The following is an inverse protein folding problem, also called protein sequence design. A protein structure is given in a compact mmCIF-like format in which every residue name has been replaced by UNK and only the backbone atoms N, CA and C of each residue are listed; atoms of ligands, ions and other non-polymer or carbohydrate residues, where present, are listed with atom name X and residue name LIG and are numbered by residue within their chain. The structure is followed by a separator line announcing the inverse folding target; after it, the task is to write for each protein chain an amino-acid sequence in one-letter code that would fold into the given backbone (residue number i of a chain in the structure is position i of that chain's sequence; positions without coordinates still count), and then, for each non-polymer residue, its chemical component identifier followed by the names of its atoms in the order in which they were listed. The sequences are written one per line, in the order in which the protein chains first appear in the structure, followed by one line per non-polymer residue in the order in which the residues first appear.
data_IF_980807823017
#
_entry.id   IF_980807823017
#
_cell.length_a   1.000
_cell.length_b   1.000
_cell.length_c   1.000
_cell.angle_alpha   90.00
_cell.angle_beta   90.00
_cell.angle_gamma   90.00
#
_symmetry.space_group_name_H-M   'P 1'
#
loop_
_entity.id
_entity.type
_entity.pdbx_description
1 polymer ?
#
# COMPACT_ATOMS: atom_id res chain seq x y z
N UNK A 1 9.46 -13.92 -6.86
CA UNK A 1 9.00 -12.32 -7.03
C UNK A 1 9.25 -12.16 -8.75
N UNK A 2 8.38 -12.11 -9.21
CA UNK A 2 8.78 -11.92 -10.83
C UNK A 2 9.06 -10.42 -11.46
N UNK A 3 9.35 -10.53 -12.29
CA UNK A 3 10.17 -8.89 -13.27
C UNK A 3 8.75 -7.79 -13.15
N UNK A 4 7.35 -8.53 -13.16
CA UNK A 4 6.68 -7.00 -13.20
C UNK A 4 6.02 -6.43 -11.52
N UNK A 5 6.32 -7.38 -10.69
CA UNK A 5 6.15 -7.29 -9.53
C UNK A 5 7.37 -6.06 -8.52
N UNK A 6 8.38 -6.40 -9.30
CA UNK A 6 10.06 -5.47 -8.75
C UNK A 6 9.53 -4.03 -9.69
N UNK A 7 9.19 -4.32 -10.91
CA UNK A 7 8.53 -3.07 -11.34
C UNK A 7 7.54 -2.24 -10.63
N UNK A 8 6.62 -2.86 -10.27
CA UNK A 8 5.10 -2.03 -9.59
C UNK A 8 6.00 -1.56 -8.10
N UNK A 9 6.88 -2.35 -7.54
CA UNK A 9 7.70 -2.12 -5.75
C UNK A 9 8.44 -1.09 -6.27
N UNK A 10 9.64 -0.87 -7.39
CA UNK A 10 10.37 0.51 -7.87
C UNK A 10 9.29 1.88 -7.86
N UNK A 11 7.91 1.34 -8.51
CA UNK A 11 7.25 2.67 -8.75
C UNK A 11 6.53 3.29 -7.52
N UNK A 12 6.28 2.17 -6.50
CA UNK A 12 6.08 2.52 -5.22
C UNK A 12 6.90 3.51 -4.24
N UNK A 13 7.93 2.43 -4.62
CA UNK A 13 9.13 3.21 -4.07
C UNK A 13 9.33 4.56 -4.47
N UNK A 14 9.67 5.20 -5.49
CA UNK A 14 9.36 6.15 -6.12
C UNK A 14 8.57 7.25 -5.45
N UNK A 15 7.65 6.83 -5.64
CA UNK A 15 6.09 7.56 -5.05
C UNK A 15 6.11 7.75 -3.75
N UNK A 16 6.21 7.16 -2.80
CA UNK A 16 6.47 6.87 -1.76
C UNK A 16 7.78 7.36 -0.85
N UNK A 17 9.00 7.88 -1.47
CA UNK A 17 10.03 7.83 -0.75
C UNK A 17 10.32 7.13 0.01
N UNK A 18 10.05 5.10 0.33
CA UNK A 18 10.20 4.52 1.14
C UNK A 18 10.95 3.93 -0.05
N UNK A 19 11.78 2.49 0.89
CA UNK A 19 12.88 1.78 0.09
C UNK A 19 12.10 0.80 -0.54
N UNK A 20 12.58 -0.38 -1.21
CA UNK A 20 11.98 -1.12 -1.95
C UNK A 20 11.94 -2.73 -1.24
N UNK A 21 13.11 -2.77 -0.06
CA UNK A 21 12.62 -3.34 0.73
C UNK A 21 11.37 -3.42 1.79
N UNK A 22 11.42 -2.21 2.66
CA UNK A 22 9.91 -1.98 2.85
C UNK A 22 8.70 -2.49 1.49
N UNK A 23 8.60 -1.82 0.81
CA UNK A 23 7.46 -2.79 -0.19
C UNK A 23 7.44 -4.36 -0.11
N UNK A 24 8.73 -4.57 -0.45
CA UNK A 24 8.95 -6.21 -0.30
C UNK A 24 8.28 -7.00 0.86
N UNK A 25 8.94 -6.02 1.98
CA UNK A 25 8.14 -6.72 3.16
C UNK A 25 6.30 -6.81 3.21
N UNK A 26 6.14 -5.15 3.14
CA UNK A 26 4.90 -4.71 3.24
C UNK A 26 3.93 -5.29 1.72
N UNK A 27 4.32 -6.09 1.11
CA UNK A 27 3.93 -7.02 -0.32
C UNK A 27 4.00 -8.26 0.09
N UNK A 28 4.43 -8.90 1.01
CA UNK A 28 4.76 -10.38 1.06
C UNK A 28 3.36 -11.31 1.15
N UNK A 29 3.65 -11.92 0.26
CA UNK A 29 2.50 -12.90 0.15
C UNK A 29 1.42 -12.42 -0.60
N UNK A 30 1.09 -11.41 -1.33
CA UNK A 30 0.30 -11.01 -1.91
C UNK A 30 0.12 -11.25 -3.70
N UNK A 31 -0.59 -11.66 -4.10
CA UNK A 31 -0.37 -11.73 -5.85
C UNK A 31 -0.67 -10.32 -6.32
N UNK A 32 0.15 -10.66 -7.61
CA UNK A 32 0.03 -9.16 -8.47
C UNK A 32 -0.55 -8.26 -8.47
N UNK A 33 -1.89 -8.71 -8.69
CA UNK A 33 -2.94 -7.93 -8.75
C UNK A 33 -3.07 -7.26 -7.27
N UNK A 34 -2.75 -7.74 -6.08
CA UNK A 34 -3.12 -7.03 -4.52
C UNK A 34 -1.94 -5.96 -4.52
N UNK A 35 -0.70 -6.45 -5.24
CA UNK A 35 0.26 -5.63 -4.99
C UNK A 35 0.34 -4.34 -6.21
N UNK A 36 -0.43 -4.57 -7.43
CA UNK A 36 -1.05 -3.38 -7.99
C UNK A 36 -1.71 -2.06 -7.29
N UNK A 37 -2.51 -2.64 -6.71
CA UNK A 37 -3.26 -1.90 -5.74
C UNK A 37 -2.82 -1.16 -4.43
N UNK A 38 -1.99 -1.64 -4.29
CA UNK A 38 -1.32 -1.20 -2.87
C UNK A 38 -0.33 -0.13 -3.43
N UNK A 39 0.51 -0.47 -4.58
CA UNK A 39 1.20 0.41 -5.27
C UNK A 39 0.51 1.61 -5.63
N UNK A 40 -0.78 1.73 -6.32
CA UNK A 40 -1.20 2.73 -6.66
C UNK A 40 -1.54 3.96 -5.71
N UNK A 41 -1.12 3.53 -4.42
CA UNK A 41 -1.40 4.13 -3.06
C UNK A 41 -0.41 4.72 -1.70
N UNK A 42 0.97 4.41 -3.20
CA UNK A 42 2.29 4.70 -2.46
C UNK A 42 2.48 6.32 -2.28
N UNK A 43 2.00 7.04 -2.07
CA UNK A 43 1.71 8.49 -2.03
C UNK A 43 1.39 8.51 -0.75
N UNK A 44 0.45 7.75 -0.27
CA UNK A 44 -0.39 7.94 1.05
C UNK A 44 0.79 7.59 2.53
N UNK A 45 1.52 7.06 1.77
CA UNK A 45 2.75 6.65 2.84
C UNK A 45 4.33 7.75 2.46
N UNK A 46 3.97 8.29 1.69
CA UNK A 46 4.97 10.01 1.24
C UNK A 46 5.37 10.51 2.82
N UNK A 47 6.63 10.36 3.40
CA UNK A 47 6.72 10.95 4.89
C UNK A 47 6.82 12.86 4.67
N UNK A 48 6.76 12.96 3.67
CA UNK A 48 6.40 15.00 3.64
C UNK A 48 4.96 14.70 3.12
N UNK A 49 3.78 13.94 3.28
CA UNK A 49 2.54 14.13 2.70
C UNK A 49 1.78 14.81 3.90
N UNK A 50 1.77 16.24 4.45
CA UNK A 50 0.86 16.99 4.81
C UNK A 50 -0.53 16.34 4.32
N UNK A 51 -1.21 15.04 4.77
CA UNK A 51 -2.48 14.60 3.92
C UNK A 51 -3.44 15.79 4.84
N UNK A 52 -4.26 16.69 4.15
CA UNK A 52 -5.14 17.68 4.91
C UNK A 52 -6.65 16.08 5.77
N UNK A 53 -6.97 16.28 6.23
CA UNK A 53 -8.37 15.58 7.04
C UNK A 53 -9.23 14.73 5.81
N UNK A 54 -9.53 15.84 4.55
CA UNK A 54 -10.57 15.14 3.94
C UNK A 54 -9.78 13.97 2.97
N UNK A 55 -8.25 13.90 3.01
CA UNK A 55 -7.92 13.20 2.11
C UNK A 55 -7.76 11.55 3.34
N UNK A 56 -8.10 11.73 4.14
CA UNK A 56 -8.08 10.42 4.92
C UNK A 56 -9.51 9.50 4.59
N UNK A 57 -10.48 10.40 4.77
CA UNK A 57 -11.87 10.04 4.41
C UNK A 57 -11.98 9.24 2.77
N UNK A 58 -11.58 9.99 2.07
CA UNK A 58 -11.34 9.95 0.69
C UNK A 58 -10.61 8.63 0.53
N UNK A 59 -9.29 8.31 0.92
CA UNK A 59 -8.52 7.25 1.43
C UNK A 59 -9.63 5.70 1.65
N UNK A 60 -9.95 6.00 3.18
CA UNK A 60 -11.21 4.79 3.75
C UNK A 60 -12.16 4.36 2.57
N UNK A 61 -12.40 5.31 1.75
CA UNK A 61 -13.49 4.28 0.58
C UNK A 61 -13.05 3.50 -0.46
N UNK A 62 -11.72 4.61 -0.65
CA UNK A 62 -11.43 3.79 -2.16
C UNK A 62 -10.72 2.85 -1.54
N UNK A 63 -9.84 2.47 -0.04
CA UNK A 63 -9.89 0.69 0.57
C UNK A 63 -10.76 0.31 0.72
N UNK A 64 -11.85 0.54 1.27
CA UNK A 64 -13.11 -0.54 0.71
C UNK A 64 -13.25 -0.71 -0.57
N UNK A 65 -13.37 0.11 -1.48
CA UNK A 65 -13.25 -0.19 -3.02
C UNK A 65 -12.60 -1.29 -2.94
N UNK A 66 -11.18 -1.17 -2.60
CA UNK A 66 -10.16 -1.98 -2.92
C UNK A 66 -10.56 -3.20 -2.28
N UNK A 67 -11.17 -3.84 -1.38
CA UNK A 67 -11.35 -4.73 -0.91
C UNK A 67 -12.01 -6.08 -1.65
N UNK A 68 -13.14 -5.30 -2.49
CA UNK A 68 -13.95 -6.12 -3.32
C UNK A 68 -13.39 -6.69 -4.55
N UNK A 69 -11.98 -5.97 -5.06
CA UNK A 69 -11.29 -6.23 -6.06
C UNK A 69 -10.22 -7.37 -5.51
N UNK A 70 -9.75 -7.56 -4.68
CA UNK A 70 -9.26 -8.68 -3.88
C UNK A 70 -9.69 -10.07 -3.77
N UNK A 71 -8.89 -10.96 -4.15
CA UNK A 71 -9.49 -12.24 -4.03
C UNK A 71 -9.71 -12.59 -2.45
N UNK A 72 -10.39 -13.79 -2.34
CA UNK A 72 -10.95 -13.82 -0.75
C UNK A 72 -9.25 -14.58 0.09
N UNK A 73 -8.72 -15.16 -0.65
CA UNK A 73 -7.45 -15.94 -0.96
C UNK A 73 -6.29 -14.98 -0.09
N UNK A 74 -6.29 -13.41 -0.80
CA UNK A 74 -5.04 -12.40 -0.13
C UNK A 74 -5.84 -11.65 0.71
N UNK A 75 -6.99 -11.31 0.64
CA UNK A 75 -7.79 -10.93 1.56
C UNK A 75 -7.26 -10.41 3.21
N UNK A 76 -7.10 -11.30 3.72
CA UNK A 76 -5.99 -11.08 5.02
C UNK A 76 -4.37 -10.20 5.05
N UNK A 77 -4.20 -10.68 4.09
CA UNK A 77 -2.82 -10.37 3.78
C UNK A 77 -2.94 -8.78 3.46
N UNK A 78 -3.89 -8.41 2.53
CA UNK A 78 -3.89 -7.48 1.90
C UNK A 78 -4.22 -6.22 3.29
N UNK A 79 -5.68 -6.95 3.89
CA UNK A 79 -5.74 -6.18 5.63
C UNK A 79 -5.12 -5.54 6.11
N UNK A 80 -3.72 -7.03 6.20
CA UNK A 80 -2.66 -6.11 7.03
C UNK A 80 -1.76 -5.38 6.44
N UNK A 81 -1.47 -5.84 5.65
CA UNK A 81 -0.62 -4.48 4.58
C UNK A 81 -1.16 -2.77 4.41
N UNK A 82 -2.80 -3.08 4.35
CA UNK A 82 -3.24 -2.00 4.14
C UNK A 82 -3.36 -1.20 6.02
N UNK A 83 -3.70 -2.09 7.06
CA UNK A 83 -3.34 -1.74 8.20
C UNK A 83 -1.72 -1.02 8.68
N UNK A 84 -0.75 -1.61 8.40
CA UNK A 84 0.23 -1.18 8.08
C UNK A 84 0.93 0.19 7.42
N UNK A 85 -0.13 0.66 6.27
CA UNK A 85 0.46 1.96 5.58
C UNK A 85 -0.48 3.01 6.26
N UNK A 86 -1.49 2.75 6.90
CA UNK A 86 -3.02 3.61 7.80
C UNK A 86 -1.75 4.14 8.97
N UNK A 87 -1.11 3.03 10.05
CA UNK A 87 -0.44 3.23 11.01
C UNK A 87 1.11 3.81 10.72
N UNK A 88 1.69 3.61 9.43
CA UNK A 88 2.75 4.69 9.46
C UNK A 88 2.71 6.04 9.00
N UNK A 89 1.29 5.89 8.37
CA UNK A 89 0.68 7.42 8.09
C UNK A 89 0.19 8.25 9.75
N UNK A 90 -0.37 7.41 10.44
CA UNK A 90 -0.06 7.94 11.65
C UNK A 90 0.85 8.62 12.84
N UNK A 91 2.05 7.93 12.13
CA UNK A 91 3.61 8.10 12.95
C UNK A 91 3.57 6.86 14.11
N UNK A 92 3.44 5.79 13.62
CA UNK A 92 2.85 4.58 14.88
C UNK A 92 3.82 3.71 14.34
N UNK A 93 4.13 3.23 13.59
CA UNK A 93 5.46 2.30 13.02
C UNK A 93 6.55 3.78 12.65
N UNK A 94 7.43 3.61 13.66
CA UNK A 94 9.03 3.94 13.53
C UNK A 94 9.94 2.83 13.07
#
# INVERSE_FOLDING_TARGET
MSRRELELLKKASEASGRSLGFWSDLTEGLDQRSIALLVSRAHMVSPGGSAAPDTLAQDQREVLAMLSQVGHRDRGVFLRALRGLIDLRKGRLN
#
